data_IF_950055550958
#
_entry.id   IF_950055550958
#
_cell.length_a   1.000
_cell.length_b   1.000
_cell.length_c   1.000
_cell.angle_alpha   90.00
_cell.angle_beta   90.00
_cell.angle_gamma   90.00
#
_symmetry.space_group_name_H-M   'P 1'
#
loop_
_entity.id
_entity.type
_entity.pdbx_description
1 polymer ?
#
# COMPACT_ATOMS: atom_id res chain seq x y z
N UNK A 1 -13.92 -13.21 13.45
CA UNK A 1 -13.24 -13.90 12.43
C UNK A 1 -14.38 -14.68 11.74
N UNK A 2 -14.90 -14.07 10.81
CA UNK A 2 -16.11 -14.04 10.14
C UNK A 2 -16.15 -15.33 9.53
N UNK A 3 -15.57 -15.59 8.45
CA UNK A 3 -16.03 -16.83 7.66
C UNK A 3 -15.14 -18.10 8.46
N UNK A 4 -14.07 -17.67 9.20
CA UNK A 4 -14.03 -18.88 10.36
C UNK A 4 -14.83 -19.36 11.73
N UNK A 5 -16.11 -18.82 11.89
CA UNK A 5 -16.75 -18.61 12.76
C UNK A 5 -17.44 -20.36 12.80
N UNK A 6 -17.27 -21.16 14.09
CA UNK A 6 -17.56 -22.55 14.61
C UNK A 6 -16.23 -23.52 14.20
N UNK A 7 -15.28 -22.71 13.25
CA UNK A 7 -14.32 -23.79 12.84
C UNK A 7 -12.70 -23.46 13.18
N UNK A 8 -12.44 -22.57 13.62
CA UNK A 8 -11.58 -21.51 14.50
C UNK A 8 -11.39 -20.08 14.52
N UNK A 9 -9.94 -19.85 14.93
CA UNK A 9 -9.90 -18.39 15.51
C UNK A 9 -8.53 -18.64 14.48
N UNK A 10 -8.47 -17.04 13.67
CA UNK A 10 -7.04 -16.66 12.76
C UNK A 10 -6.53 -15.58 14.07
N UNK A 11 -4.67 -16.00 13.90
CA UNK A 11 -4.21 -14.68 15.02
C UNK A 11 -3.90 -13.57 13.86
N UNK A 12 -4.02 -12.32 14.49
CA UNK A 12 -3.87 -11.44 14.37
C UNK A 12 -2.37 -10.90 14.39
N UNK A 13 -1.81 -10.36 13.78
CA UNK A 13 0.33 -10.55 13.35
C UNK A 13 -0.33 -8.56 14.16
N UNK A 14 -0.67 -7.54 13.62
CA UNK A 14 -0.77 -6.67 13.52
C UNK A 14 -1.49 -6.23 14.73
N UNK A 15 -0.87 -5.79 16.01
CA UNK A 15 -1.73 -5.38 17.11
C UNK A 15 -2.57 -4.04 16.98
N UNK A 16 -3.91 -4.19 17.58
CA UNK A 16 -4.88 -3.07 17.93
C UNK A 16 -3.45 -1.90 17.99
N UNK A 17 -3.81 -0.80 17.93
CA UNK A 17 -3.03 0.68 17.91
C UNK A 17 -1.62 0.48 16.97
N UNK A 18 -1.07 -0.58 16.84
CA UNK A 18 -0.37 -0.42 15.69
C UNK A 18 -0.60 0.13 14.89
N UNK A 19 0.56 0.90 13.62
CA UNK A 19 0.20 1.17 12.21
C UNK A 19 0.89 0.18 11.38
N UNK A 20 0.34 -0.56 10.26
CA UNK A 20 0.39 -1.48 9.58
C UNK A 20 1.59 -0.88 8.43
N UNK A 21 1.85 0.23 8.40
CA UNK A 21 2.93 0.91 7.43
C UNK A 21 4.08 0.52 8.37
N UNK A 22 4.37 0.89 9.62
CA UNK A 22 5.67 0.48 10.07
C UNK A 22 5.46 -0.38 11.62
N UNK A 23 5.37 -1.41 11.17
CA UNK A 23 5.56 -2.63 11.94
C UNK A 23 6.69 -3.23 12.15
N UNK A 24 7.45 -4.10 13.46
CA UNK A 24 8.36 -4.22 14.07
C UNK A 24 7.48 -5.72 14.42
N UNK A 25 8.13 -7.18 13.67
CA UNK A 25 7.36 -8.62 14.66
C UNK A 25 7.90 -8.38 15.81
N UNK A 26 7.32 -8.65 16.97
CA UNK A 26 7.38 -9.60 18.18
C UNK A 26 8.01 -10.88 18.01
N UNK A 27 9.26 -11.39 18.36
CA UNK A 27 9.66 -13.40 18.28
C UNK A 27 7.92 -14.18 18.37
N UNK A 28 7.43 -13.85 19.32
CA UNK A 28 5.87 -14.79 19.46
C UNK A 28 5.09 -14.85 18.00
N UNK A 29 5.26 -13.23 16.73
CA UNK A 29 4.77 -12.84 15.81
C UNK A 29 5.42 -13.56 14.80
N UNK A 30 6.65 -13.54 14.73
CA UNK A 30 7.28 -14.62 13.37
C UNK A 30 7.34 -15.99 14.36
N UNK A 31 6.74 -16.17 15.29
CA UNK A 31 6.90 -17.93 15.48
C UNK A 31 5.54 -18.30 14.87
N UNK A 32 4.34 -17.50 14.95
CA UNK A 32 3.12 -17.93 14.60
C UNK A 32 3.33 -17.63 13.08
N UNK A 33 3.74 -16.75 12.46
CA UNK A 33 3.82 -16.73 10.88
C UNK A 33 4.81 -18.06 10.50
N UNK A 34 5.50 -18.43 11.28
CA UNK A 34 6.55 -19.97 10.32
C UNK A 34 5.42 -21.29 10.66
N UNK A 35 4.59 -20.91 11.65
CA UNK A 35 3.98 -21.98 11.98
C UNK A 35 2.02 -21.91 10.79
N UNK A 36 2.27 -20.94 9.81
CA UNK A 36 0.76 -20.82 9.18
C UNK A 36 1.03 -20.91 8.39
N UNK A 37 0.13 -22.11 7.89
CA UNK A 37 -0.24 -22.94 6.66
C UNK A 37 -0.68 -22.22 5.62
N UNK A 38 -1.64 -20.90 5.74
CA UNK A 38 -2.63 -19.98 5.02
C UNK A 38 -2.04 -18.52 5.74
N UNK A 39 -1.90 -17.59 5.04
CA UNK A 39 -1.65 -16.05 5.64
C UNK A 39 -2.52 -15.31 4.52
N UNK A 40 -3.26 -14.41 4.96
CA UNK A 40 -4.17 -13.52 4.18
C UNK A 40 -3.24 -11.80 4.47
N UNK A 41 -2.91 -11.39 3.91
CA UNK A 41 -2.54 -9.75 3.89
C UNK A 41 -3.16 -8.65 2.95
N UNK A 42 -3.28 -7.45 2.88
CA UNK A 42 -3.36 -7.00 2.12
C UNK A 42 -2.61 -6.82 0.83
N UNK A 43 -1.45 -6.60 0.99
CA UNK A 43 -0.24 -6.67 0.39
C UNK A 43 0.74 -5.58 0.22
N UNK A 44 1.71 -5.63 -0.57
CA UNK A 44 3.13 -5.29 -0.43
C UNK A 44 2.80 -3.22 -0.88
N UNK A 45 1.71 -2.76 -1.03
CA UNK A 45 1.46 -1.39 -1.00
C UNK A 45 0.74 -0.93 0.35
N UNK A 46 0.66 -2.18 1.17
CA UNK A 46 0.42 -1.49 2.97
C UNK A 46 1.41 -2.08 3.34
N UNK A 47 2.19 -3.61 3.77
CA UNK A 47 3.04 -3.86 4.21
C UNK A 47 4.17 -4.32 3.48
N UNK A 48 4.76 -3.22 2.96
CA UNK A 48 6.15 -4.01 2.20
C UNK A 48 7.53 -4.62 3.00
N UNK A 49 7.49 -4.22 4.53
CA UNK A 49 8.26 -4.96 4.74
C UNK A 49 7.66 -6.19 5.62
N UNK A 50 6.44 -6.99 5.10
CA UNK A 50 6.14 -8.03 5.41
C UNK A 50 6.83 -9.02 4.53
N UNK A 51 6.58 -8.66 3.07
CA UNK A 51 7.46 -9.48 2.13
C UNK A 51 8.75 -10.37 2.39
N UNK A 52 9.50 -9.79 2.48
CA UNK A 52 10.74 -10.30 3.03
C UNK A 52 10.73 -11.22 4.06
N UNK A 53 9.90 -11.07 5.11
CA UNK A 53 9.29 -11.65 6.66
C UNK A 53 9.02 -12.94 6.06
N UNK A 54 8.27 -13.24 5.72
CA UNK A 54 7.49 -14.40 5.02
C UNK A 54 8.01 -14.95 3.66
N UNK A 55 8.65 -14.84 3.26
CA UNK A 55 9.96 -15.00 2.44
C UNK A 55 11.03 -16.41 3.09
N UNK A 56 10.97 -15.48 4.44
CA UNK A 56 12.05 -15.78 5.19
C UNK A 56 11.49 -17.36 6.51
N UNK A 57 10.58 -16.74 6.91
CA UNK A 57 9.84 -16.92 8.06
C UNK A 57 8.91 -18.72 7.53
N UNK A 58 8.01 -17.99 6.94
CA UNK A 58 6.87 -18.96 6.13
C UNK A 58 6.73 -19.06 4.77
N UNK A 59 8.01 -20.04 4.56
CA UNK A 59 8.40 -20.06 2.34
C UNK A 59 7.21 -21.50 2.30
N UNK A 60 6.60 -21.84 3.28
CA UNK A 60 5.78 -22.96 2.61
C UNK A 60 4.35 -22.65 2.89
N UNK A 61 3.71 -21.21 3.39
CA UNK A 61 2.42 -20.64 3.76
C UNK A 61 1.60 -20.50 2.30
N UNK A 62 0.74 -20.65 2.31
CA UNK A 62 0.08 -20.29 0.93
C UNK A 62 -0.32 -18.54 1.87
N UNK A 63 0.12 -17.88 0.85
CA UNK A 63 -0.27 -16.25 0.74
C UNK A 63 -1.39 -16.11 -0.16
N UNK A 64 -2.18 -15.48 0.39
CA UNK A 64 -3.60 -14.77 -0.21
C UNK A 64 -3.45 -13.11 -0.17
N UNK A 65 -3.09 -12.70 -1.29
CA UNK A 65 -2.72 -11.36 -0.88
C UNK A 65 -4.05 -10.59 -1.57
N UNK A 66 -4.95 -9.72 -0.64
CA UNK A 66 -6.37 -9.30 -0.62
C UNK A 66 -6.72 -8.69 -1.87
N UNK A 67 -5.19 -7.58 -2.15
CA UNK A 67 -5.12 -6.04 -2.96
C UNK A 67 -5.50 -6.43 -4.50
N UNK A 68 -4.80 -7.76 -4.77
CA UNK A 68 -4.83 -8.20 -5.64
C UNK A 68 -5.77 -9.14 -6.11
N UNK A 69 -6.75 -9.45 -5.35
CA UNK A 69 -7.23 -11.17 -5.41
C UNK A 69 -8.69 -10.59 -6.98
N UNK A 70 -9.04 -11.69 -7.55
CA UNK A 70 -10.14 -11.45 -8.51
C UNK A 70 -11.18 -10.56 -7.79
N UNK A 71 -11.99 -9.36 -8.32
CA UNK A 71 -12.97 -8.58 -8.28
C UNK A 71 -12.38 -7.83 -7.65
N UNK A 72 -10.97 -7.97 -6.75
CA UNK A 72 -11.62 -6.54 -6.09
C UNK A 72 -10.86 -5.36 -6.60
N UNK A 73 -11.60 -4.25 -5.97
CA UNK A 73 -11.54 -2.89 -6.43
C UNK A 73 -10.50 -1.83 -6.08
N UNK A 74 -9.45 -1.55 -7.10
CA UNK A 74 -8.12 -1.10 -6.35
C UNK A 74 -8.39 0.61 -6.72
N UNK A 75 -7.99 1.04 -6.16
CA UNK A 75 -8.21 2.90 -6.95
C UNK A 75 -6.85 3.57 -6.27
N UNK A 76 -6.53 4.65 -7.33
CA UNK A 76 -5.27 5.44 -6.92
C UNK A 76 -5.91 6.20 -5.81
N UNK A 77 -4.22 7.28 -5.14
CA UNK A 77 -4.29 7.61 -4.31
C UNK A 77 -5.33 8.86 -4.73
N UNK A 78 -5.81 9.58 -3.85
CA UNK A 78 -6.87 11.05 -4.19
C UNK A 78 -5.75 11.90 -3.87
N UNK A 79 -5.43 12.93 -5.11
CA UNK A 79 -4.65 13.53 -4.99
C UNK A 79 -5.17 15.01 -4.67
N UNK A 80 -6.35 15.18 -4.69
CA UNK A 80 -6.76 16.89 -3.97
C UNK A 80 -7.26 16.51 -2.10
N UNK A 81 -6.52 17.20 -1.80
CA UNK A 81 -6.55 17.70 0.04
C UNK A 81 -7.94 17.37 0.39
N UNK A 82 -9.06 17.83 -0.39
CA UNK A 82 -10.72 18.22 -0.37
C UNK A 82 -11.17 16.58 -1.02
N UNK A 83 -11.44 15.83 -0.65
CA UNK A 83 -12.16 14.34 -1.08
C UNK A 83 -13.57 14.49 -1.60
N UNK A 84 -13.76 14.99 -3.12
CA UNK A 84 -14.79 15.34 -3.47
C UNK A 84 -14.70 16.73 -4.95
N UNK A 85 -13.87 16.91 -5.26
CA UNK A 85 -13.83 17.59 -6.68
C UNK A 85 -13.69 16.56 -7.62
N UNK A 86 -14.38 15.76 -8.28
CA UNK A 86 -14.69 15.61 -9.82
C UNK A 86 -15.25 16.83 -10.71
N UNK A 87 -13.94 17.36 -10.94
CA UNK A 87 -14.03 18.59 -11.89
C UNK A 87 -14.33 17.77 -13.24
N UNK A 88 -15.56 17.32 -13.50
CA UNK A 88 -15.87 17.43 -15.28
C UNK A 88 -15.21 18.55 -16.17
N UNK A 89 -13.71 18.26 -16.37
CA UNK A 89 -13.09 19.19 -17.07
C UNK A 89 -12.91 18.55 -18.50
N UNK A 90 -13.33 18.31 -19.11
CA UNK A 90 -12.82 17.84 -20.57
C UNK A 90 -12.06 19.21 -21.31
N UNK A 91 -11.26 19.38 -21.29
CA UNK A 91 -10.37 20.68 -22.14
C UNK A 91 -8.94 19.94 -22.77
N UNK A 92 -9.04 19.97 -24.11
CA UNK A 92 -7.73 19.88 -24.94
C UNK A 92 -7.19 20.94 -24.95
N UNK A 93 -5.78 20.64 -24.83
CA UNK A 93 -4.85 21.34 -25.20
C UNK A 93 -3.07 20.80 -26.19
N UNK A 94 -3.59 20.57 -27.04
CA UNK A 94 -2.62 20.83 -28.05
C UNK A 94 -1.29 22.26 -27.62
N UNK A 95 -0.21 22.05 -27.86
CA UNK A 95 1.33 22.69 -27.21
C UNK A 95 2.03 22.04 -27.43
N UNK A 96 2.68 22.20 -29.68
CA UNK A 96 3.97 21.91 -30.02
C UNK A 96 4.95 23.08 -29.55
N UNK A 97 6.07 23.42 -28.51
CA UNK A 97 6.83 24.09 -29.23
C UNK A 97 8.58 23.79 -29.05
N UNK A 98 8.65 23.69 -30.28
CA UNK A 98 10.28 24.16 -30.82
C UNK A 98 11.09 24.61 -29.77
N UNK A 99 12.38 24.94 -29.14
CA UNK A 99 13.03 26.04 -29.23
C UNK A 99 14.69 25.60 -29.02
N UNK A 100 15.59 25.93 -29.96
CA UNK A 100 17.43 25.69 -29.91
C UNK A 100 17.60 27.30 -29.18
N UNK A 101 18.17 27.00 -28.39
CA UNK A 101 19.20 28.05 -28.26
C UNK A 101 20.89 27.75 -27.83
N UNK A 102 21.96 28.37 -28.88
CA UNK A 102 23.22 28.16 -28.50
C UNK A 102 23.59 29.47 -28.11
N UNK A 103 24.60 29.08 -27.08
CA UNK A 103 25.56 30.27 -26.72
C UNK A 103 27.31 29.90 -26.32
N UNK A 104 27.72 30.39 -27.27
CA UNK A 104 28.89 30.73 -26.68
C UNK A 104 29.20 31.53 -25.68
N UNK A 105 30.34 31.29 -25.19
CA UNK A 105 31.05 32.48 -24.01
C UNK A 105 32.49 32.07 -23.52
N UNK A 106 33.26 32.79 -24.83
CA UNK A 106 34.90 32.60 -24.37
C UNK A 106 35.23 33.45 -22.95
N UNK A 107 36.04 32.76 -22.50
CA UNK A 107 37.32 33.87 -21.38
C UNK A 107 38.78 33.53 -21.12
N UNK A 108 39.87 34.17 -21.83
CA UNK A 108 41.11 33.73 -21.58
C UNK A 108 41.08 34.69 -20.20
N UNK A 109 41.93 33.47 -19.31
CA UNK A 109 43.25 34.32 -18.29
C UNK A 109 44.88 33.62 -18.49
N UNK A 110 45.54 33.98 -18.36
CA UNK A 110 46.72 33.62 -18.02
C UNK A 110 47.52 34.10 -16.99
N UNK A 111 48.00 32.86 -16.08
CA UNK A 111 48.81 33.03 -14.94
C UNK A 111 49.61 32.02 -14.91
N UNK A 112 51.14 32.41 -15.53
CA UNK A 112 52.37 31.82 -14.97
C UNK A 112 52.06 31.81 -13.58
N UNK A 113 52.84 30.33 -12.70
CA UNK A 113 53.69 30.19 -12.10
C UNK A 113 54.44 28.84 -12.52
N UNK A 114 55.70 28.86 -11.78
CA UNK A 114 56.48 27.89 -12.57
C UNK A 114 56.92 27.32 -10.77
N UNK A 115 56.92 25.83 -10.79
CA UNK A 115 58.05 24.81 -10.30
C UNK A 115 57.57 24.09 -8.64
N UNK A 116 57.95 23.10 -9.04
CA UNK A 116 58.32 21.81 -8.05
C UNK A 116 57.59 20.99 -7.50
N UNK A 117 57.71 19.75 -7.64
CA UNK A 117 57.46 18.65 -7.62
C UNK A 117 57.04 18.20 -5.73
N UNK A 118 56.60 17.40 -5.23
CA UNK A 118 56.48 15.92 -5.11
C UNK A 118 55.45 15.36 -4.13
N UNK A 119 54.95 14.17 -4.58
CA UNK A 119 54.34 13.45 -3.77
C UNK A 119 53.14 13.62 -2.70
N UNK A 120 52.29 12.88 -2.55
CA UNK A 120 51.99 11.55 -2.30
C UNK A 120 49.97 11.67 -2.79
N UNK A 121 50.23 10.34 -3.36
CA UNK A 121 48.13 9.91 -3.53
C UNK A 121 47.92 9.05 -2.11
N UNK A 122 45.86 9.27 -2.40
CA UNK A 122 45.00 8.86 -1.78
C UNK A 122 44.98 9.51 -0.49
N UNK A 123 43.97 10.32 -0.01
CA UNK A 123 42.52 9.81 0.90
C UNK A 123 41.35 10.71 0.07
N UNK A 124 40.58 9.65 0.25
CA UNK A 124 39.19 9.91 -0.38
C UNK A 124 38.67 11.04 0.37
N UNK A 125 38.35 12.34 -0.67
CA UNK A 125 37.11 13.07 0.13
C UNK A 125 35.56 12.21 -0.38
N UNK A 126 35.13 11.68 0.56
CA UNK A 126 33.88 11.26 -0.14
C UNK A 126 32.71 12.94 0.35
N UNK A 127 32.69 13.71 -0.89
CA UNK A 127 31.95 14.77 -1.07
C UNK A 127 30.05 14.86 -0.14
N UNK A 128 30.37 16.18 0.40
CA UNK A 128 29.20 16.22 1.05
C UNK A 128 28.25 16.83 -0.17
N UNK A 129 27.60 15.96 -0.47
CA UNK A 129 26.26 16.03 -1.67
C UNK A 129 25.26 16.28 -0.66
N UNK A 130 24.88 17.16 0.06
CA UNK A 130 23.59 17.92 0.37
C UNK A 130 22.94 17.91 -0.46
N UNK A 131 21.89 17.24 -1.56
CA UNK A 131 21.08 17.21 -1.82
C UNK A 131 19.64 17.27 -1.12
N UNK A 132 19.51 18.27 -0.79
CA UNK A 132 17.75 18.60 -0.12
C UNK A 132 16.76 18.07 -1.08
N UNK A 133 16.75 16.66 -1.92
CA UNK A 133 16.07 16.37 -3.20
C UNK A 133 14.54 16.82 -2.35
N UNK A 134 14.21 17.92 -2.83
CA UNK A 134 12.46 17.53 -2.45
C UNK A 134 11.56 16.48 -2.75
N UNK A 135 11.28 15.89 -1.61
CA UNK A 135 10.06 15.22 -1.99
C UNK A 135 8.74 15.41 -2.13
N UNK A 136 8.70 15.58 -3.65
CA UNK A 136 7.45 15.74 -4.29
C UNK A 136 7.30 14.37 -4.13
N UNK A 137 6.02 14.12 -3.40
CA UNK A 137 4.94 13.04 -2.71
C UNK A 137 4.18 13.12 -4.69
N UNK A 138 4.69 12.95 -5.03
CA UNK A 138 3.72 12.14 -6.51
C UNK A 138 3.51 10.69 -5.77
N UNK A 139 1.96 10.96 -5.30
CA UNK A 139 1.34 10.11 -5.17
C UNK A 139 1.11 8.32 -6.50
N UNK A 140 1.89 8.44 -6.87
CA UNK A 140 2.03 7.19 -8.02
C UNK A 140 2.00 5.44 -7.13
N UNK A 141 0.59 5.26 -7.28
CA UNK A 141 0.13 3.70 -6.69
C UNK A 141 -1.32 4.04 -6.20
N UNK A 142 -1.51 2.43 -6.34
CA UNK A 142 -2.88 1.77 -5.28
C UNK A 142 -3.11 2.28 -4.14
N UNK A 143 -3.63 3.04 -3.64
CA UNK A 143 -4.43 3.04 -1.98
C UNK A 143 -4.73 1.74 -1.76
N UNK A 144 -3.34 1.39 -0.52
CA UNK A 144 -3.80 0.17 0.20
C UNK A 144 -4.67 0.15 1.33
N UNK A 145 -5.66 1.18 1.63
CA UNK A 145 -6.86 1.07 2.29
C UNK A 145 -7.96 0.56 1.80
N UNK A 146 -8.19 -0.35 0.63
CA UNK A 146 -8.94 -0.82 0.46
C UNK A 146 -10.17 -1.57 1.28
N UNK A 147 -9.43 -2.33 2.20
CA UNK A 147 -10.54 -2.65 3.27
C UNK A 147 -11.78 -1.85 3.58
N UNK A 148 -11.84 -0.57 3.65
CA UNK A 148 -12.37 0.74 3.64
C UNK A 148 -13.94 0.44 2.87
N UNK A 149 -13.55 -0.04 1.68
CA UNK A 149 -14.63 -0.65 0.53
C UNK A 149 -15.41 -1.84 1.09
N UNK A 150 -17.13 -1.81 1.27
CA UNK A 150 -17.43 -2.74 1.28
C UNK A 150 -18.17 -3.73 0.38
N UNK A 151 -17.71 -3.55 -0.65
CA UNK A 151 -17.84 -4.20 -1.89
C UNK A 151 -16.54 -5.03 -2.05
N UNK A 152 -15.35 -4.29 -1.74
CA UNK A 152 -13.93 -5.23 -1.27
C UNK A 152 -13.88 -6.25 0.02
N UNK A 153 -15.01 -5.87 0.91
CA UNK A 153 -14.90 -6.42 1.89
C UNK A 153 -15.61 -7.85 1.90
N UNK A 154 -16.84 -7.85 0.69
CA UNK A 154 -17.31 -8.80 0.20
C UNK A 154 -16.45 -9.20 -0.50
N UNK A 155 -16.06 -9.14 -1.70
CA UNK A 155 -15.45 -9.74 -2.21
C UNK A 155 -14.13 -10.70 -1.36
N UNK A 156 -13.41 -9.85 -0.50
CA UNK A 156 -12.44 -10.75 0.43
C UNK A 156 -13.12 -11.76 1.21
N UNK A 157 -14.05 -11.76 1.47
CA UNK A 157 -15.04 -12.71 2.31
C UNK A 157 -14.64 -13.72 1.23
N UNK A 158 -15.29 -13.82 0.44
CA UNK A 158 -15.63 -15.32 -1.23
C UNK A 158 -13.63 -15.77 -0.86
N UNK A 159 -13.04 -14.96 -1.46
CA UNK A 159 -11.66 -15.17 -1.32
C UNK A 159 -10.97 -15.96 -0.41
N UNK A 160 -11.41 -15.49 0.77
CA UNK A 160 -11.07 -16.23 2.13
C UNK A 160 -11.62 -17.50 2.16
N UNK A 161 -12.90 -17.79 2.37
CA UNK A 161 -13.70 -18.93 2.10
C UNK A 161 -12.91 -19.94 0.98
N UNK A 162 -12.94 -19.39 0.04
CA UNK A 162 -12.09 -20.80 -0.89
C UNK A 162 -10.76 -20.43 -0.48
N UNK A 163 -9.74 -19.93 -0.24
CA UNK A 163 -8.79 -20.58 0.09
C UNK A 163 -8.55 -21.24 1.76
N UNK A 164 -9.79 -21.22 2.68
CA UNK A 164 -10.02 -21.97 3.82
C UNK A 164 -10.22 -23.32 3.19
N UNK A 165 -11.27 -23.16 2.12
CA UNK A 165 -11.69 -24.67 1.75
C UNK A 165 -10.50 -25.45 0.95
N UNK A 166 -9.65 -24.99 0.19
CA UNK A 166 -8.73 -25.95 -0.44
C UNK A 166 -8.56 -26.28 0.75
N UNK A 167 -7.67 -25.44 1.99
CA UNK A 167 -6.82 -25.85 2.93
C UNK A 167 -7.92 -27.05 4.21
N UNK A 168 -8.79 -26.80 4.31
CA UNK A 168 -9.55 -27.59 5.27
C UNK A 168 -10.72 -27.97 4.51
N UNK A 169 -11.18 -28.86 3.32
CA UNK A 169 -12.50 -29.20 2.80
C UNK A 169 -13.44 -29.68 2.89
N UNK A 170 -13.06 -30.30 4.18
CA UNK A 170 -14.04 -30.80 5.20
C UNK A 170 -15.05 -29.92 5.76
N UNK A 171 -14.60 -28.54 6.05
CA UNK A 171 -15.02 -26.79 6.55
C UNK A 171 -15.80 -26.52 5.46
N UNK A 172 -15.72 -26.83 4.27
CA UNK A 172 -15.93 -25.70 2.85
C UNK A 172 -16.83 -25.39 3.01
N UNK A 173 -18.38 -25.91 3.66
CA UNK A 173 -19.75 -25.82 3.32
C UNK A 173 -20.13 -24.80 4.40
N UNK A 174 -19.12 -24.84 6.04
CA UNK A 174 -18.93 -24.05 6.46
C UNK A 174 -18.74 -22.31 6.16
N UNK A 175 -17.44 -22.84 5.66
CA UNK A 175 -16.62 -21.40 5.23
C UNK A 175 -17.82 -20.52 4.21
N UNK A 176 -18.21 -21.42 3.15
CA UNK A 176 -19.27 -20.38 2.52
C UNK A 176 -20.43 -20.00 2.87
N UNK A 177 -20.96 -20.92 3.80
CA UNK A 177 -22.48 -20.05 4.59
C UNK A 177 -21.94 -18.99 5.24
N UNK A 178 -20.62 -19.10 5.98
CA UNK A 178 -20.24 -17.84 6.61
C UNK A 178 -19.85 -16.40 6.06
N UNK A 179 -19.03 -16.74 4.84
CA UNK A 179 -18.96 -15.77 3.84
C UNK A 179 -19.97 -15.08 3.04
N UNK A 180 -21.31 -16.02 2.69
CA UNK A 180 -22.53 -15.65 2.81
C UNK A 180 -23.39 -14.58 3.84
N UNK A 181 -23.06 -15.54 5.13
CA UNK A 181 -23.59 -14.57 5.77
C UNK A 181 -23.36 -12.83 6.37
N UNK A 182 -21.69 -13.36 6.18
CA UNK A 182 -20.86 -12.23 6.43
C UNK A 182 -21.63 -10.88 5.20
N UNK A 183 -21.50 -11.26 3.93
CA UNK A 183 -21.70 -10.25 2.65
C UNK A 183 -22.99 -9.62 3.58
N UNK A 184 -24.21 -10.30 3.93
CA UNK A 184 -25.57 -9.89 3.97
C UNK A 184 -25.19 -8.68 5.49
N UNK A 185 -24.48 -8.97 5.85
CA UNK A 185 -23.95 -8.25 7.31
C UNK A 185 -23.50 -7.13 6.90
N UNK A 186 -22.46 -6.67 6.15
CA UNK A 186 -21.83 -5.35 5.35
C UNK A 186 -22.96 -5.36 4.79
N UNK A 187 -23.62 -5.98 4.16
CA UNK A 187 -24.93 -5.21 2.99
C UNK A 187 -25.94 -4.18 4.06
N UNK A 188 -26.19 -5.23 4.82
CA UNK A 188 -27.46 -4.47 6.00
C UNK A 188 -26.19 -3.33 6.76
N UNK A 189 -25.15 -3.10 7.26
CA UNK A 189 -24.50 -2.70 7.67
C UNK A 189 -24.35 -0.75 6.90
N UNK A 190 -23.68 -1.05 5.72
CA UNK A 190 -23.88 -0.14 4.29
C UNK A 190 -25.41 0.62 4.56
N UNK A 191 -25.68 0.19 4.46
CA UNK A 191 -27.56 0.81 4.49
C UNK A 191 -28.02 1.50 5.47
N UNK A 192 -27.68 0.88 6.44
CA UNK A 192 -27.70 1.93 7.78
C UNK A 192 -27.09 2.69 7.50
N UNK A 193 -25.30 2.63 7.85
CA UNK A 193 -24.60 3.84 7.22
C UNK A 193 -24.83 4.82 6.44
N UNK A 194 -25.01 4.66 5.34
CA UNK A 194 -25.48 5.34 4.28
C UNK A 194 -27.06 6.66 5.20
N UNK A 195 -27.74 5.83 5.18
CA UNK A 195 -29.10 6.18 5.88
C UNK A 195 -28.63 7.56 6.77
N UNK A 196 -27.87 7.46 7.51
CA UNK A 196 -27.39 7.90 9.09
C UNK A 196 -26.11 9.48 8.20
N UNK A 197 -25.63 9.00 7.17
CA UNK A 197 -24.98 10.09 6.69
C UNK A 197 -25.26 10.76 5.65
N UNK A 198 -26.38 10.40 5.19
CA UNK A 198 -27.24 11.03 4.41
C UNK A 198 -27.71 12.42 4.07
N UNK A 199 -27.89 13.12 5.74
CA UNK A 199 -27.84 14.53 5.61
C UNK A 199 -26.70 15.06 5.52
N UNK A 200 -25.37 14.69 5.77
CA UNK A 200 -23.91 15.10 5.56
C UNK A 200 -23.35 15.21 4.71
N UNK A 201 -23.88 14.44 3.10
CA UNK A 201 -23.09 14.27 2.25
C UNK A 201 -22.51 15.59 1.58
N UNK A 202 -22.93 16.55 2.06
CA UNK A 202 -22.49 18.12 1.76
C UNK A 202 -21.00 19.17 2.95
N UNK A 203 -20.68 17.82 3.39
CA UNK A 203 -20.32 18.55 4.72
C UNK A 203 -18.86 18.23 4.76
N UNK A 204 -18.00 18.86 4.72
CA UNK A 204 -16.59 19.11 4.54
C UNK A 204 -16.15 18.93 5.93
N UNK A 205 -14.44 17.68 5.84
CA UNK A 205 -13.53 17.38 6.95
C UNK A 205 -12.51 17.12 6.77
N UNK A 206 -11.47 17.43 7.09
CA UNK A 206 -9.94 16.86 7.00
C UNK A 206 -9.94 16.14 7.94
N UNK A 207 -9.07 15.18 7.76
CA UNK A 207 -8.57 14.09 7.93
C UNK A 207 -6.92 13.42 8.55
N UNK A 208 -6.83 12.91 9.41
CA UNK A 208 -5.44 12.45 9.38
C UNK A 208 -5.11 11.19 9.48
N UNK A 209 -4.30 10.28 9.22
CA UNK A 209 -4.34 8.62 8.97
C UNK A 209 -2.82 8.85 8.84
#
# INVERSE_FOLDING_TARGET
>A
ARVMDGAGAPRLIIQHGASPHDYALRPSEASALAQADLIFQIGDALTPWLGNALAKLAPKAQVVTLLTAPGTRALPFRESAVFGVEEDEGHDHDHDHDHDHDHDHDHDHDHDHDNDEHHDQDNGHEQEHGHGDAHDHDHEGVDPHAWLDPENGKIWLTAIADALSEADPQNAPLYAANAAAGAAEIDKATAQISAQLAPLQQTRFVVFH
#
